data_IF_818499740143
#
_entry.id   IF_818499740143
#
_cell.length_a   1.000
_cell.length_b   1.000
_cell.length_c   1.000
_cell.angle_alpha   90.00
_cell.angle_beta   90.00
_cell.angle_gamma   90.00
#
_symmetry.space_group_name_H-M   'P 1'
#
loop_
_entity.id
_entity.type
_entity.pdbx_description
1 polymer ?
#
# COMPACT_ATOMS: atom_id res chain seq x y z
N UNK A 1 -9.34 -12.63 19.58
CA UNK A 1 -9.89 -13.65 20.40
C UNK A 1 -11.61 -13.46 19.40
N UNK A 2 -12.39 -14.20 18.90
CA UNK A 2 -13.39 -13.73 18.96
C UNK A 2 -14.58 -14.18 19.98
N UNK A 3 -15.20 -13.68 20.27
CA UNK A 3 -16.69 -13.88 21.23
C UNK A 3 -17.32 -14.06 20.49
N UNK A 4 -18.49 -15.38 20.75
CA UNK A 4 -19.81 -15.48 20.09
C UNK A 4 -20.54 -15.29 21.54
N UNK A 5 -21.59 -14.48 21.32
CA UNK A 5 -22.32 -14.40 22.37
C UNK A 5 -23.68 -15.55 22.26
N UNK A 6 -24.27 -16.13 23.07
CA UNK A 6 -26.32 -17.03 23.04
C UNK A 6 -27.09 -15.59 22.54
N UNK A 7 -26.83 -15.35 21.45
CA UNK A 7 -27.41 -13.67 20.56
C UNK A 7 -28.86 -14.74 19.54
N UNK A 8 -29.95 -14.38 19.64
CA UNK A 8 -30.47 -14.14 17.70
C UNK A 8 -30.39 -13.51 17.20
N UNK A 9 -29.50 -13.64 16.10
CA UNK A 9 -29.63 -12.54 15.21
C UNK A 9 -30.70 -12.57 13.84
N UNK A 10 -31.59 -11.62 13.36
CA UNK A 10 -32.71 -11.12 12.24
C UNK A 10 -32.26 -9.88 11.07
N UNK A 11 -32.53 -10.53 9.97
CA UNK A 11 -32.90 -11.93 9.30
C UNK A 11 -31.07 -12.87 9.79
N UNK A 12 -31.14 -13.90 9.82
CA UNK A 12 -30.24 -15.05 9.70
C UNK A 12 -29.10 -14.71 8.90
N UNK A 13 -27.96 -15.22 9.15
CA UNK A 13 -26.98 -15.01 8.15
C UNK A 13 -27.52 -15.67 6.80
N UNK A 14 -27.92 -16.97 6.95
CA UNK A 14 -28.43 -17.70 5.74
C UNK A 14 -29.62 -16.50 4.65
N UNK A 15 -30.39 -16.64 5.74
CA UNK A 15 -31.18 -15.87 4.99
C UNK A 15 -31.06 -14.79 4.11
N UNK A 16 -30.03 -13.58 4.65
CA UNK A 16 -29.78 -12.43 4.27
C UNK A 16 -28.30 -13.04 3.22
N UNK A 17 -27.76 -13.46 3.55
CA UNK A 17 -27.13 -14.20 1.91
C UNK A 17 -28.12 -14.99 0.67
N UNK A 18 -29.08 -15.93 1.30
CA UNK A 18 -30.03 -16.25 0.46
C UNK A 18 -30.88 -15.55 -0.66
N UNK A 19 -31.31 -14.03 0.11
CA UNK A 19 -31.72 -12.88 -0.54
C UNK A 19 -30.75 -12.20 -1.45
N UNK A 20 -29.42 -12.24 -1.50
CA UNK A 20 -28.22 -10.96 -1.61
C UNK A 20 -27.47 -11.83 -2.73
N UNK A 21 -26.75 -12.75 -2.52
CA UNK A 21 -25.60 -13.69 -2.88
C UNK A 21 -26.34 -13.96 -4.69
N UNK A 22 -27.28 -14.61 -4.89
CA UNK A 22 -27.98 -14.58 -6.48
C UNK A 22 -27.95 -13.44 -7.25
N UNK A 23 -28.12 -12.13 -6.63
CA UNK A 23 -27.80 -11.03 -7.67
C UNK A 23 -26.84 -10.52 -8.05
N UNK A 24 -25.48 -11.23 -7.48
CA UNK A 24 -23.87 -10.99 -7.09
C UNK A 24 -23.11 -11.55 -8.61
N UNK A 25 -22.28 -10.61 -9.44
CA UNK A 25 -21.64 -10.96 -10.70
C UNK A 25 -20.79 -12.08 -10.66
N UNK A 26 -20.62 -12.74 -9.39
CA UNK A 26 -19.90 -13.52 -9.12
C UNK A 26 -20.27 -15.00 -8.45
N UNK A 27 -21.69 -14.63 -8.30
CA UNK A 27 -22.61 -15.99 -8.16
C UNK A 27 -22.71 -16.78 -9.16
N UNK A 28 -22.22 -18.46 -8.45
CA UNK A 28 -22.35 -19.48 -9.16
C UNK A 28 -23.45 -20.30 -8.60
N UNK A 29 -24.03 -20.85 -9.20
CA UNK A 29 -25.06 -22.09 -8.39
C UNK A 29 -26.88 -21.90 -9.05
N UNK A 30 -27.29 -22.62 -8.60
CA UNK A 30 -28.82 -23.01 -8.63
C UNK A 30 -29.64 -21.76 -7.82
N UNK A 31 -29.95 -20.94 -7.83
CA UNK A 31 -31.09 -19.97 -7.87
C UNK A 31 -31.78 -20.42 -7.06
N UNK A 32 -32.93 -19.57 -5.94
CA UNK A 32 -33.58 -20.49 -5.12
C UNK A 32 -33.76 -21.80 -4.66
N UNK A 33 -32.58 -22.12 -4.97
CA UNK A 33 -32.34 -23.53 -4.04
C UNK A 33 -31.46 -23.81 -2.31
N UNK A 34 -31.45 -22.31 -2.18
CA UNK A 34 -31.07 -22.13 -0.52
C UNK A 34 -29.66 -22.50 -0.50
N UNK A 35 -28.80 -21.58 0.23
CA UNK A 35 -27.75 -21.81 0.37
C UNK A 35 -27.49 -23.10 1.97
N UNK A 36 -26.23 -23.35 1.74
CA UNK A 36 -25.76 -24.41 2.81
C UNK A 36 -24.66 -23.94 3.16
N UNK A 37 -24.58 -24.10 4.88
CA UNK A 37 -23.34 -23.42 5.40
C UNK A 37 -22.23 -24.87 5.28
N UNK A 38 -21.51 -24.46 4.99
CA UNK A 38 -19.50 -25.78 4.60
C UNK A 38 -19.15 -25.63 5.72
N UNK A 39 -18.67 -24.60 6.03
CA UNK A 39 -17.52 -23.80 7.27
C UNK A 39 -17.55 -22.47 7.06
N UNK A 40 -16.88 -21.91 8.03
CA UNK A 40 -16.86 -20.46 8.61
C UNK A 40 -15.49 -20.57 9.37
N UNK A 41 -14.79 -19.23 8.93
CA UNK A 41 -13.61 -18.83 10.15
C UNK A 41 -13.95 -17.27 10.41
N UNK A 42 -13.44 -16.78 10.77
CA UNK A 42 -13.06 -15.31 11.41
C UNK A 42 -11.54 -14.55 11.57
N UNK A 43 -11.82 -13.52 11.38
CA UNK A 43 -10.28 -12.78 11.86
C UNK A 43 -10.67 -11.93 12.84
N UNK A 44 -9.61 -11.18 13.44
CA UNK A 44 -9.85 -10.70 14.96
C UNK A 44 -9.92 -8.94 14.08
N UNK A 45 -10.24 -8.21 14.28
CA UNK A 45 -10.31 -6.55 14.08
C UNK A 45 -9.52 -6.04 15.62
N UNK A 46 -8.07 -5.52 15.31
CA UNK A 46 -7.23 -5.42 16.31
C UNK A 46 -7.81 -4.32 17.31
N UNK A 47 -9.13 -3.23 16.93
CA UNK A 47 -9.92 -2.39 17.59
C UNK A 47 -10.92 -3.01 18.48
N UNK A 48 -11.36 -4.38 17.63
CA UNK A 48 -12.63 -5.20 18.31
C UNK A 48 -13.98 -4.62 17.82
N UNK A 49 -13.96 -3.34 17.24
CA UNK A 49 -15.26 -2.78 16.88
C UNK A 49 -16.14 -3.41 15.81
N UNK A 50 -15.03 -4.63 14.68
CA UNK A 50 -15.55 -4.98 13.80
C UNK A 50 -15.93 -6.28 14.03
N UNK A 51 -16.88 -6.96 13.96
CA UNK A 51 -17.22 -8.31 13.54
C UNK A 51 -16.70 -8.96 12.42
N UNK A 52 -15.69 -9.74 12.14
CA UNK A 52 -15.16 -10.32 10.30
C UNK A 52 -15.78 -11.90 10.66
N UNK A 53 -16.51 -12.24 9.63
CA UNK A 53 -16.43 -13.88 9.52
C UNK A 53 -16.38 -14.16 8.02
N UNK A 54 -15.48 -15.01 7.60
CA UNK A 54 -15.94 -15.41 5.91
C UNK A 54 -16.96 -16.89 6.59
N UNK A 55 -18.03 -16.98 5.38
CA UNK A 55 -18.75 -17.97 5.28
C UNK A 55 -18.77 -18.55 4.36
N UNK A 56 -18.60 -20.30 4.24
CA UNK A 56 -18.19 -20.84 3.21
C UNK A 56 -19.40 -21.36 2.77
N UNK A 57 -20.45 -21.30 1.46
CA UNK A 57 -21.41 -21.73 1.40
C UNK A 57 -21.36 -22.60 0.27
N UNK A 58 -23.08 -23.20 0.19
CA UNK A 58 -23.05 -23.74 -1.15
C UNK A 58 -24.77 -23.69 -1.60
N UNK A 59 -25.00 -23.42 -3.00
CA UNK A 59 -26.15 -23.70 -3.34
C UNK A 59 -26.45 -25.11 -4.20
N UNK A 60 -27.32 -24.99 -3.63
CA UNK A 60 -27.65 -26.65 -4.28
C UNK A 60 -26.51 -27.94 -4.28
N UNK A 61 -26.29 -28.14 -5.78
CA UNK A 61 -24.93 -29.22 -6.19
C UNK A 61 -23.97 -28.03 -6.57
N UNK A 62 -24.16 -26.99 -6.38
CA UNK A 62 -22.76 -25.90 -7.31
C UNK A 62 -21.65 -26.16 -6.32
N UNK A 63 -20.68 -25.15 -6.57
CA UNK A 63 -19.66 -24.93 -6.06
C UNK A 63 -19.91 -24.47 -4.70
N UNK A 64 -18.12 -24.13 -3.61
CA UNK A 64 -18.48 -24.05 -2.47
C UNK A 64 -17.83 -22.47 -2.96
N UNK A 65 -18.77 -21.48 -2.45
CA UNK A 65 -18.68 -19.58 -2.34
C UNK A 65 -18.28 -19.44 -1.21
N UNK A 66 -16.89 -18.65 -1.25
CA UNK A 66 -16.50 -17.91 -0.27
C UNK A 66 -17.04 -16.43 -0.25
N UNK A 67 -18.04 -15.92 1.30
CA UNK A 67 -18.74 -15.17 1.73
C UNK A 67 -17.58 -14.39 2.75
N UNK A 68 -16.95 -13.05 2.67
CA UNK A 68 -16.50 -12.51 3.99
C UNK A 68 -17.76 -11.09 4.06
N UNK A 69 -18.21 -11.44 5.78
CA UNK A 69 -18.84 -10.75 5.98
C UNK A 69 -18.22 -9.55 7.21
N UNK A 70 -18.83 -8.33 7.30
CA UNK A 70 -18.31 -7.50 8.25
C UNK A 70 -19.24 -6.99 8.82
N UNK A 71 -19.94 -7.07 10.13
CA UNK A 71 -20.67 -6.71 10.86
C UNK A 71 -20.40 -5.14 12.46
N UNK A 72 -20.99 -4.14 11.90
CA UNK A 72 -20.99 -2.98 12.29
C UNK A 72 -21.37 -2.49 13.18
N UNK A 73 -21.38 -1.69 14.20
CA UNK A 73 -22.31 -0.97 15.25
C UNK A 73 -22.87 0.06 14.31
N UNK A 74 -22.45 0.63 13.48
CA UNK A 74 -22.92 2.00 12.89
C UNK A 74 -22.41 1.65 10.63
N UNK A 75 -22.99 2.32 10.25
CA UNK A 75 -23.02 2.71 8.84
C UNK A 75 -21.32 2.86 8.26
N UNK A 76 -21.14 1.80 7.58
CA UNK A 76 -19.70 2.59 7.09
C UNK A 76 -19.97 3.79 6.60
N UNK A 77 -18.87 4.98 6.43
CA UNK A 77 -18.66 5.45 5.36
C UNK A 77 -18.43 5.17 3.83
N UNK A 78 -18.99 5.42 2.98
CA UNK A 78 -18.72 5.23 1.66
C UNK A 78 -19.46 3.94 1.34
N UNK A 79 -19.81 3.04 2.52
CA UNK A 79 -20.04 1.65 1.96
C UNK A 79 -21.37 1.28 1.45
N UNK A 80 -22.05 1.95 1.04
CA UNK A 80 -23.69 1.98 0.57
C UNK A 80 -23.38 0.92 -0.61
N UNK A 81 -22.58 0.73 -2.04
CA UNK A 81 -22.17 -0.33 -2.80
C UNK A 81 -22.04 -1.34 -1.99
N UNK A 82 -21.71 -1.69 -0.60
CA UNK A 82 -21.23 -3.04 -0.16
C UNK A 82 -22.09 -3.75 0.63
N UNK A 83 -23.18 -2.77 1.28
CA UNK A 83 -24.12 -2.57 2.38
C UNK A 83 -24.62 -4.06 1.82
N UNK A 84 -24.93 -5.02 2.59
CA UNK A 84 -26.10 -6.38 2.10
C UNK A 84 -27.04 -6.03 2.72
N UNK A 85 -27.20 -6.18 4.14
CA UNK A 85 -28.36 -5.21 5.14
C UNK A 85 -28.00 -5.11 6.18
N UNK A 86 -29.13 -4.51 7.12
CA UNK A 86 -29.52 -4.53 8.26
C UNK A 86 -29.79 -5.62 9.02
N UNK A 87 -29.24 -5.80 10.19
CA UNK A 87 -29.42 -7.07 10.83
C UNK A 87 -29.80 -6.66 12.62
N UNK A 88 -30.74 -7.04 13.62
CA UNK A 88 -30.77 -6.90 14.28
C UNK A 88 -30.15 -8.21 15.44
N UNK A 89 -29.47 -7.56 16.32
CA UNK A 89 -28.71 -8.86 17.28
C UNK A 89 -29.23 -8.53 18.96
N UNK A 90 -29.80 -9.98 19.44
CA UNK A 90 -30.21 -9.14 20.76
C UNK A 90 -29.65 -8.85 21.94
N UNK A 91 -28.08 -9.37 21.64
CA UNK A 91 -27.45 -8.95 22.60
C UNK A 91 -26.44 -7.11 22.50
N UNK A 92 -26.40 -7.28 21.07
CA UNK A 92 -25.08 -6.07 20.30
C UNK A 92 -26.23 -4.82 19.71
N UNK A 93 -27.18 -4.71 19.69
CA UNK A 93 -28.30 -3.55 19.36
C UNK A 93 -28.17 -3.95 17.76
N UNK A 94 -28.74 -3.48 16.76
CA UNK A 94 -28.90 -3.39 15.18
C UNK A 94 -27.55 -3.36 14.70
N UNK A 95 -26.99 -4.43 13.64
CA UNK A 95 -25.97 -3.80 12.84
C UNK A 95 -26.04 -4.15 11.55
N UNK A 96 -24.89 -3.25 10.99
CA UNK A 96 -24.84 -3.26 9.30
C UNK A 96 -24.06 -4.46 8.79
N UNK A 97 -24.79 -5.23 8.04
CA UNK A 97 -23.86 -6.27 7.34
C UNK A 97 -22.95 -5.70 6.01
N UNK A 98 -22.03 -6.01 5.50
CA UNK A 98 -21.29 -5.80 4.83
C UNK A 98 -20.66 -6.68 4.00
N UNK A 99 -20.70 -7.30 2.31
CA UNK A 99 -19.73 -7.71 1.58
C UNK A 99 -18.37 -6.96 1.96
N UNK A 100 -17.58 -8.08 2.81
CA UNK A 100 -16.35 -7.70 3.46
C UNK A 100 -15.33 -7.03 2.70
N UNK A 101 -15.52 -7.85 1.36
CA UNK A 101 -14.31 -6.84 0.03
C UNK A 101 -14.37 -5.53 0.15
N UNK A 102 -15.53 -4.82 0.73
CA UNK A 102 -15.77 -3.44 0.53
C UNK A 102 -15.25 -2.86 2.02
N UNK A 103 -14.83 -3.41 2.74
CA UNK A 103 -14.59 -3.01 3.97
C UNK A 103 -13.08 -2.85 4.50
N UNK A 104 -12.61 -1.80 5.06
CA UNK A 104 -11.17 -1.54 5.06
C UNK A 104 -10.41 -2.42 6.38
N UNK A 105 -11.72 -2.49 7.39
CA UNK A 105 -11.10 -3.19 8.56
C UNK A 105 -11.02 -4.76 8.03
N UNK A 106 -11.85 -5.10 7.38
CA UNK A 106 -11.77 -6.82 6.57
C UNK A 106 -10.27 -6.81 5.28
N UNK A 107 -10.04 -5.82 4.83
CA UNK A 107 -8.66 -5.75 4.36
C UNK A 107 -7.41 -5.57 4.72
N UNK A 108 -7.52 -5.23 6.01
CA UNK A 108 -6.49 -5.22 6.79
C UNK A 108 -6.15 -6.41 7.36
N UNK A 109 -7.18 -7.08 8.14
CA UNK A 109 -7.24 -7.86 8.78
C UNK A 109 -6.42 -9.09 7.79
N UNK A 110 -7.24 -9.59 6.53
CA UNK A 110 -6.79 -10.40 5.79
C UNK A 110 -5.97 -10.13 5.09
N UNK A 111 -5.14 -9.06 4.94
CA UNK A 111 -3.45 -9.08 4.75
C UNK A 111 -2.56 -9.05 5.08
N UNK A 112 -3.04 -8.67 6.81
CA UNK A 112 -1.90 -9.35 7.98
C UNK A 112 -1.96 -10.56 7.71
N UNK A 113 -3.34 -11.61 7.71
CA UNK A 113 -3.09 -12.80 8.07
C UNK A 113 -2.03 -13.48 7.59
N UNK A 114 -1.82 -13.03 5.65
CA UNK A 114 -2.02 -13.57 4.79
C UNK A 114 -0.17 -13.42 4.84
N UNK A 115 -0.13 -12.05 5.12
CA UNK A 115 1.62 -11.23 4.99
C UNK A 115 2.40 -12.38 5.84
N UNK A 116 1.81 -12.60 7.55
CA UNK A 116 2.58 -12.61 8.60
C UNK A 116 2.78 -14.32 8.49
N UNK A 117 1.87 -15.16 7.59
CA UNK A 117 1.68 -16.31 7.75
C UNK A 117 0.55 -16.56 9.12
N UNK A 118 -0.11 -15.61 9.60
CA UNK A 118 -1.27 -16.12 10.26
C UNK A 118 -2.40 -17.00 9.88
N UNK A 119 -3.17 -17.09 10.93
CA UNK A 119 -4.00 -18.11 10.70
C UNK A 119 -5.62 -17.32 11.12
N UNK A 120 -6.41 -17.95 11.24
CA UNK A 120 -8.03 -17.96 11.67
C UNK A 120 -8.11 -17.86 13.14
N UNK A 121 -8.61 -16.77 13.51
CA UNK A 121 -9.33 -16.41 15.07
C UNK A 121 -9.89 -17.74 15.98
N UNK A 122 -9.35 -18.20 16.89
CA UNK A 122 -9.58 -18.71 17.81
C UNK A 122 -11.34 -18.24 18.49
N UNK A 123 -12.25 -19.26 18.54
CA UNK A 123 -13.64 -18.95 18.39
C UNK A 123 -14.22 -19.32 19.42
N UNK A 124 -14.78 -18.33 20.60
CA UNK A 124 -15.20 -18.92 22.06
C UNK A 124 -16.49 -18.92 22.08
N UNK A 125 -17.11 -19.56 22.74
CA UNK A 125 -18.69 -19.46 22.98
C UNK A 125 -19.27 -19.56 24.30
N UNK A 126 -19.54 -18.16 24.82
CA UNK A 126 -20.26 -18.34 26.08
C UNK A 126 -20.75 -19.21 26.47
N UNK A 127 -20.65 -20.04 27.45
CA UNK A 127 -20.96 -21.34 28.33
C UNK A 127 -21.26 -20.59 29.90
N UNK A 128 -22.25 -20.89 30.54
CA UNK A 128 -22.25 -20.66 32.32
C UNK A 128 -20.78 -21.13 32.82
N UNK A 129 -19.88 -20.33 32.85
CA UNK A 129 -18.96 -20.41 33.79
C UNK A 129 -17.47 -20.26 33.30
N UNK A 130 -17.14 -20.36 31.96
CA UNK A 130 -16.08 -20.02 31.05
C UNK A 130 -16.39 -20.01 29.95
N UNK A 131 -15.43 -19.09 28.94
CA UNK A 131 -15.80 -19.75 27.42
C UNK A 131 -15.47 -20.24 26.89
N UNK A 132 -15.90 -21.60 26.03
CA UNK A 132 -15.51 -22.82 25.47
C UNK A 132 -14.82 -22.55 24.36
N UNK A 133 -13.35 -22.86 23.50
CA UNK A 133 -12.90 -23.08 22.61
C UNK A 133 -14.10 -23.74 21.63
N UNK A 134 -14.62 -22.97 20.36
CA UNK A 134 -14.96 -23.81 19.45
C UNK A 134 -13.99 -23.91 18.24
N UNK A 135 -13.95 -25.13 18.14
CA UNK A 135 -13.45 -25.59 16.77
C UNK A 135 -13.25 -24.77 15.53
N UNK A 136 -12.62 -24.40 14.65
CA UNK A 136 -13.19 -23.78 13.18
C UNK A 136 -13.08 -24.76 12.48
N UNK A 137 -14.56 -24.57 11.69
CA UNK A 137 -14.81 -25.90 10.47
C UNK A 137 -13.73 -25.26 9.43
N UNK A 138 -13.03 -24.19 9.28
CA UNK A 138 -12.07 -24.37 8.33
C UNK A 138 -10.83 -23.93 8.75
N UNK A 139 -9.22 -24.61 8.27
CA UNK A 139 -8.43 -24.11 8.85
C UNK A 139 -7.76 -23.75 7.89
N UNK A 140 -7.21 -22.47 7.83
CA UNK A 140 -6.81 -20.95 7.37
C UNK A 140 -5.36 -20.67 7.73
N UNK A 141 -4.45 -20.73 6.81
CA UNK A 141 -2.78 -20.18 6.79
C UNK A 141 -2.47 -19.02 5.72
N UNK A 142 -1.75 -18.30 5.50
CA UNK A 142 -1.28 -17.36 5.39
C UNK A 142 -0.14 -17.92 4.72
N UNK A 143 0.56 -17.73 3.49
CA UNK A 143 1.93 -17.74 2.85
C UNK A 143 2.68 -17.27 4.41
N UNK A 144 2.87 -16.22 4.20
CA UNK A 144 3.97 -15.62 5.48
C UNK A 144 5.12 -15.10 4.56
N UNK A 145 5.51 -13.92 4.29
CA UNK A 145 7.01 -13.71 3.53
C UNK A 145 7.15 -12.02 4.24
N UNK A 146 6.45 -11.86 4.95
CA UNK A 146 7.15 -10.47 6.14
C UNK A 146 6.47 -10.66 7.07
N UNK A 147 7.51 -10.58 8.54
CA UNK A 147 7.40 -11.05 9.83
C UNK A 147 6.60 -9.78 10.16
N UNK A 148 6.59 -8.61 9.64
CA UNK A 148 6.33 -7.43 10.30
C UNK A 148 4.70 -6.55 9.51
N UNK A 149 4.16 -7.44 8.65
CA UNK A 149 3.43 -6.97 7.81
C UNK A 149 3.58 -5.42 6.93
N UNK A 150 2.50 -5.51 5.60
CA UNK A 150 3.43 -4.16 5.24
C UNK A 150 3.39 -2.95 5.15
N UNK A 151 3.76 -2.30 5.57
CA UNK A 151 4.25 -0.86 5.52
C UNK A 151 3.59 0.11 4.39
N UNK A 152 3.01 -0.85 3.80
CA UNK A 152 2.74 -0.46 2.27
C UNK A 152 1.46 -0.78 2.22
N UNK A 153 1.33 -0.65 0.61
CA UNK A 153 -0.19 -0.57 -0.05
C UNK A 153 0.00 -2.08 -0.59
N UNK A 154 -1.66 -2.40 0.01
CA UNK A 154 -1.59 -3.85 -0.09
C UNK A 154 -3.04 -4.24 -1.46
N UNK A 155 -2.90 -4.86 -2.58
CA UNK A 155 -3.89 -5.07 -3.48
C UNK A 155 -4.43 -6.51 -3.25
N UNK A 156 -5.91 -7.02 -2.65
CA UNK A 156 -5.93 -8.26 -2.35
C UNK A 156 -6.76 -8.39 -3.64
N UNK A 157 -6.95 -9.83 -3.92
CA UNK A 157 -7.50 -10.64 -5.24
C UNK A 157 -8.33 -11.64 -4.60
N UNK A 158 -9.49 -11.10 -4.05
CA UNK A 158 -10.47 -12.55 -3.37
C UNK A 158 -11.14 -13.50 -4.37
N UNK A 159 -10.72 -14.77 -4.00
CA UNK A 159 -11.55 -15.64 -4.73
C UNK A 159 -12.61 -16.40 -4.03
N UNK A 160 -13.88 -16.04 -5.28
CA UNK A 160 -15.52 -16.10 -4.77
C UNK A 160 -16.07 -17.69 -4.36
N UNK A 161 -15.10 -18.42 -5.96
CA UNK A 161 -15.74 -19.77 -6.01
C UNK A 161 -13.70 -20.87 -6.11
N UNK A 162 -13.69 -21.12 -4.01
CA UNK A 162 -12.03 -21.41 -4.03
C UNK A 162 -12.16 -23.11 -4.21
N UNK A 163 -13.30 -23.77 -4.67
CA UNK A 163 -13.35 -25.46 -5.10
C UNK A 163 -13.43 -25.83 -6.20
N UNK A 164 -13.30 -25.03 -7.20
CA UNK A 164 -12.98 -24.53 -8.86
C UNK A 164 -11.67 -25.28 -9.24
N UNK A 165 -11.70 -25.71 -10.23
CA UNK A 165 -9.91 -26.06 -10.55
C UNK A 165 -9.19 -24.88 -11.44
N UNK A 166 -9.80 -23.70 -11.21
CA UNK A 166 -9.67 -22.38 -12.14
C UNK A 166 -9.85 -21.09 -10.74
N UNK A 167 -9.21 -20.98 -10.17
CA UNK A 167 -9.66 -19.73 -9.18
C UNK A 167 -9.75 -18.71 -9.75
N UNK A 168 -10.19 -17.87 -9.78
CA UNK A 168 -10.73 -16.18 -9.97
C UNK A 168 -9.50 -15.38 -9.88
N UNK A 169 -8.29 -15.71 -10.44
CA UNK A 169 -7.17 -14.97 -9.86
C UNK A 169 -6.35 -14.42 -11.26
N UNK A 170 -6.43 -13.02 -11.50
CA UNK A 170 -5.81 -12.54 -13.02
C UNK A 170 -4.43 -12.75 -12.61
N UNK A 171 -3.73 -12.77 -13.63
CA UNK A 171 -2.14 -13.39 -13.85
C UNK A 171 -1.43 -12.28 -13.53
N UNK A 172 -0.07 -12.44 -12.73
CA UNK A 172 0.67 -11.68 -12.29
C UNK A 172 1.38 -11.42 -13.44
N UNK A 173 1.71 -9.74 -13.58
CA UNK A 173 2.24 -9.72 -15.09
C UNK A 173 3.24 -8.68 -14.58
N UNK A 174 3.49 -8.14 -13.61
CA UNK A 174 4.49 -7.02 -13.07
C UNK A 174 5.83 -7.16 -12.35
N UNK A 175 5.64 -8.49 -12.04
CA UNK A 175 6.69 -8.88 -11.38
C UNK A 175 6.34 -9.03 -9.27
N UNK A 176 5.19 -8.02 -9.43
CA UNK A 176 4.84 -7.84 -7.61
C UNK A 176 5.31 -9.36 -6.47
N UNK A 177 5.88 -8.90 -5.96
CA UNK A 177 5.68 -10.10 -4.65
C UNK A 177 3.93 -10.05 -4.64
N UNK A 178 3.78 -11.43 -4.66
CA UNK A 178 2.43 -11.99 -3.87
C UNK A 178 2.48 -13.16 -3.26
N UNK A 179 1.73 -12.97 -1.80
CA UNK A 179 1.42 -14.00 -0.91
C UNK A 179 -0.04 -14.31 -1.18
N UNK A 180 -0.28 -15.82 -0.69
CA UNK A 180 -1.62 -16.21 -0.54
C UNK A 180 -2.26 -16.46 0.66
N UNK A 181 -3.97 -16.59 0.79
CA UNK A 181 -4.24 -17.38 1.80
C UNK A 181 -4.42 -18.72 1.35
N UNK A 182 -4.33 -19.38 1.89
CA UNK A 182 -4.76 -21.06 1.60
C UNK A 182 -5.95 -21.63 3.05
N UNK A 183 -6.76 -22.23 2.74
CA UNK A 183 -7.39 -23.18 3.37
C UNK A 183 -7.86 -24.45 2.94
N UNK A 184 -8.30 -25.26 4.05
CA UNK A 184 -8.60 -26.48 4.12
C UNK A 184 -10.29 -27.02 4.93
N UNK A 185 -11.06 -27.74 4.60
CA UNK A 185 -12.65 -27.77 5.12
C UNK A 185 -13.10 -28.94 5.07
N UNK A 186 -13.76 -29.31 6.09
CA UNK A 186 -14.94 -30.71 5.98
C UNK A 186 -15.73 -29.94 5.02
N UNK A 187 -16.25 -31.19 4.08
CA UNK A 187 -17.66 -30.48 3.45
C UNK A 187 -18.36 -32.21 3.28
N UNK A 188 -19.24 -32.82 3.17
CA UNK A 188 -20.00 -33.83 3.42
C UNK A 188 -19.40 -35.20 4.01
N UNK A 189 -18.30 -34.38 5.03
CA UNK A 189 -17.54 -35.81 5.55
C UNK A 189 -16.44 -36.02 4.46
N UNK A 190 -15.89 -35.10 3.75
CA UNK A 190 -14.76 -35.37 2.82
C UNK A 190 -13.75 -33.94 3.36
N UNK A 191 -12.46 -34.35 3.85
CA UNK A 191 -11.79 -32.84 3.81
C UNK A 191 -11.24 -32.55 1.66
N UNK A 192 -11.58 -31.33 1.99
CA UNK A 192 -10.99 -30.64 0.68
C UNK A 192 -9.58 -30.72 0.60
N UNK A 193 -9.00 -30.58 -0.56
CA UNK A 193 -7.85 -30.18 -0.56
C UNK A 193 -7.62 -28.75 -0.41
N UNK A 194 -6.20 -28.12 -0.15
CA UNK A 194 -5.50 -27.05 0.41
C UNK A 194 -6.19 -25.99 -1.45
N UNK A 195 -7.22 -25.19 -0.87
CA UNK A 195 -7.49 -24.17 -1.76
C UNK A 195 -6.91 -22.75 -1.28
N UNK A 196 -6.61 -22.18 -2.61
CA UNK A 196 -6.47 -20.31 -2.20
C UNK A 196 -7.74 -19.61 -2.38
N UNK A 197 -7.71 -19.06 -1.57
CA UNK A 197 -8.69 -18.46 -1.10
C UNK A 197 -8.59 -16.50 -0.71
N UNK A 198 -7.44 -16.45 -1.08
CA UNK A 198 -6.97 -14.73 -1.77
C UNK A 198 -6.03 -14.46 -1.77
N UNK A 199 -5.11 -14.01 -3.17
CA UNK A 199 -4.15 -13.04 -3.27
C UNK A 199 -3.89 -11.87 -2.59
N UNK A 200 -2.70 -11.90 -2.29
CA UNK A 200 -2.20 -10.42 -1.66
C UNK A 200 -1.22 -9.92 -2.56
N UNK A 201 -0.96 -9.12 -3.26
CA UNK A 201 0.14 -8.20 -4.21
C UNK A 201 0.72 -7.11 -3.21
N UNK A 202 1.83 -6.93 -2.81
CA UNK A 202 2.50 -6.08 -2.14
C UNK A 202 2.76 -5.28 -3.27
N UNK A 203 2.14 -4.17 -3.34
CA UNK A 203 2.35 -2.67 -4.26
C UNK A 203 3.70 -2.08 -4.18
N UNK A 204 3.82 -2.32 -3.03
CA UNK A 204 5.50 -1.33 -2.54
C UNK A 204 6.25 -2.37 -1.71
N UNK A 205 6.86 -2.98 -2.14
CA UNK A 205 8.30 -3.43 -1.92
C UNK A 205 9.04 -2.23 -1.57
N UNK A 206 8.90 -0.90 -0.96
CA UNK A 206 10.63 -0.04 -1.23
C UNK A 206 11.43 -1.28 -0.33
N UNK A 207 11.84 -2.34 -1.46
CA UNK A 207 13.55 -2.01 -1.75
C UNK A 207 13.34 -0.64 -2.92
N UNK A 208 13.64 0.09 -1.98
CA UNK A 208 14.33 1.74 -3.28
C UNK A 208 15.16 0.40 -4.25
N UNK A 209 14.87 -0.11 -4.96
CA UNK A 209 16.04 0.14 -6.56
C UNK A 209 16.91 0.91 -6.39
N UNK A 210 18.12 0.71 -5.71
CA UNK A 210 19.06 1.98 -5.45
C UNK A 210 19.08 3.10 -6.21
N UNK A 211 19.04 4.29 -6.30
CA UNK A 211 18.66 5.29 -7.14
C UNK A 211 20.04 5.20 -7.81
N UNK A 212 21.29 4.65 -6.72
CA UNK A 212 22.28 4.27 -7.68
C UNK A 212 22.29 2.86 -8.93
N UNK A 213 21.98 3.43 -10.08
CA UNK A 213 22.37 2.71 -11.07
C UNK A 213 24.28 2.26 -11.63
N UNK A 214 24.14 1.55 -11.87
CA UNK A 214 25.66 1.02 -11.99
C UNK A 214 26.46 1.66 -13.11
N UNK A 215 27.10 2.53 -12.81
CA UNK A 215 28.05 3.20 -14.20
C UNK A 215 26.93 4.19 -14.75
N UNK A 216 26.24 5.04 -14.05
CA UNK A 216 25.55 6.10 -14.53
C UNK A 216 25.63 7.21 -13.40
N UNK A 217 25.92 8.11 -13.88
CA UNK A 217 26.16 9.70 -13.14
C UNK A 217 25.12 9.37 -11.84
N UNK A 218 25.51 9.41 -10.86
CA UNK A 218 24.98 8.70 -9.38
C UNK A 218 24.41 10.53 -8.50
N UNK A 219 25.94 11.12 -8.62
CA UNK A 219 26.41 12.06 -7.34
C UNK A 219 27.13 12.76 -7.98
N UNK A 220 27.21 14.66 -7.86
CA UNK A 220 27.89 15.37 -8.09
C UNK A 220 28.16 16.34 -6.71
N UNK A 221 29.75 16.46 -6.39
CA UNK A 221 30.39 17.06 -6.36
C UNK A 221 30.60 18.46 -6.17
N UNK A 222 30.29 19.87 -6.11
CA UNK A 222 30.81 20.84 -6.07
C UNK A 222 31.95 21.32 -5.09
N UNK A 223 32.84 21.49 -6.07
CA UNK A 223 34.36 22.08 -4.76
C UNK A 223 33.92 23.45 -4.61
N UNK A 224 34.12 23.90 -3.55
CA UNK A 224 33.92 25.01 -2.58
C UNK A 224 34.69 25.67 -2.05
N UNK A 225 35.31 26.70 -2.25
CA UNK A 225 36.35 27.38 -0.70
C UNK A 225 35.79 28.00 0.38
N UNK A 226 34.13 28.02 0.72
CA UNK A 226 33.38 28.14 1.96
C UNK A 226 32.70 27.39 1.59
N UNK A 227 32.33 26.68 2.42
CA UNK A 227 31.06 26.07 2.27
C UNK A 227 29.46 26.50 3.03
N UNK A 228 29.84 27.48 3.88
CA UNK A 228 28.71 28.43 4.62
C UNK A 228 28.39 29.35 3.31
N UNK A 229 29.51 29.98 2.58
CA UNK A 229 28.85 31.12 1.85
C UNK A 229 28.47 30.26 0.68
N UNK A 230 28.90 28.98 0.08
CA UNK A 230 27.89 28.29 -1.21
C UNK A 230 26.65 28.06 -0.57
N UNK A 231 26.24 27.73 0.45
CA UNK A 231 25.08 26.85 1.15
C UNK A 231 24.21 28.75 1.09
N UNK A 232 24.59 29.31 1.65
CA UNK A 232 23.69 30.74 1.30
C UNK A 232 24.12 31.39 -0.13
N UNK A 233 24.47 31.05 -0.97
CA UNK A 233 24.68 31.46 -2.28
C UNK A 233 23.23 30.64 -2.88
N UNK A 234 23.75 29.28 -3.14
CA UNK A 234 22.70 27.99 -3.63
C UNK A 234 21.15 28.00 -3.18
N UNK A 235 21.39 28.22 -1.87
CA UNK A 235 19.54 28.84 -0.80
C UNK A 235 18.94 29.54 -1.65
N UNK A 236 20.05 31.12 -1.65
CA UNK A 236 19.10 32.11 -2.10
C UNK A 236 18.46 32.05 -3.60
N UNK A 237 19.50 31.62 -4.67
CA UNK A 237 19.90 31.59 -5.64
C UNK A 237 17.97 30.47 -6.05
N UNK A 238 18.56 29.13 -5.56
CA UNK A 238 18.10 28.24 -6.22
C UNK A 238 16.78 27.97 -4.99
N UNK A 239 16.70 27.66 -4.07
CA UNK A 239 15.81 27.01 -3.13
C UNK A 239 16.23 26.12 -2.37
N UNK A 240 17.81 25.78 -2.72
CA UNK A 240 18.26 24.48 -1.88
C UNK A 240 18.60 24.27 -0.79
N UNK A 241 18.29 23.13 -0.22
CA UNK A 241 18.56 23.01 1.03
C UNK A 241 19.32 21.46 1.55
N UNK A 242 20.44 21.58 2.73
CA UNK A 242 21.87 20.48 2.94
C UNK A 242 21.55 19.80 4.10
N UNK A 243 22.42 19.03 4.12
CA UNK A 243 22.51 18.27 5.46
C UNK A 243 24.00 18.15 5.88
N UNK A 244 24.14 18.71 7.22
CA UNK A 244 25.40 18.92 7.05
C UNK A 244 25.94 17.72 7.81
N UNK A 245 27.54 17.53 7.10
CA UNK A 245 28.38 16.06 7.75
C UNK A 245 29.66 16.68 8.50
N UNK A 246 29.88 17.98 8.36
CA UNK A 246 30.79 18.29 9.69
C UNK A 246 31.21 19.83 8.67
N UNK A 247 31.87 20.75 8.78
CA UNK A 247 32.18 21.90 8.25
C UNK A 247 33.34 21.78 6.77
N UNK A 248 33.42 20.52 6.51
CA UNK A 248 34.26 20.39 5.13
C UNK A 248 33.43 20.01 4.10
N UNK A 249 31.98 19.34 4.33
CA UNK A 249 30.96 18.85 3.54
C UNK A 249 29.35 19.28 3.79
N UNK A 250 29.10 19.12 3.05
CA UNK A 250 27.36 18.94 3.43
C UNK A 250 26.82 19.09 1.90
N UNK A 251 25.86 17.55 2.22
CA UNK A 251 25.14 17.26 1.06
C UNK A 251 24.05 18.08 0.34
N UNK A 252 23.49 18.14 -0.57
CA UNK A 252 22.53 18.30 -1.12
C UNK A 252 21.46 18.08 -1.53
N UNK A 253 20.64 18.14 -0.91
CA UNK A 253 19.38 17.62 -0.39
C UNK A 253 18.15 17.32 -2.00
N UNK A 254 17.92 16.31 -2.45
CA UNK A 254 16.70 16.20 -3.30
C UNK A 254 15.31 16.74 -2.33
N UNK A 255 14.74 17.64 -3.36
CA UNK A 255 13.40 18.07 -3.27
C UNK A 255 12.28 16.97 -3.38
N UNK A 256 12.61 16.26 -4.51
CA UNK A 256 12.00 15.20 -5.07
C UNK A 256 11.68 13.91 -4.23
N UNK A 257 12.39 13.55 -3.49
CA UNK A 257 13.18 12.44 -2.29
C UNK A 257 13.17 12.55 -1.38
N UNK A 258 12.03 12.31 -0.37
CA UNK A 258 12.01 12.17 0.96
C UNK A 258 13.69 11.21 1.80
N UNK A 259 14.23 12.67 2.12
CA UNK A 259 15.51 11.78 2.60
C UNK A 259 16.80 11.20 1.67
N UNK A 260 16.69 11.60 0.55
CA UNK A 260 17.45 11.85 -0.60
C UNK A 260 18.27 12.54 -0.74
N UNK A 261 19.56 12.76 -1.60
CA UNK A 261 20.45 13.74 -2.13
C UNK A 261 20.96 13.19 -3.27
N UNK A 262 20.85 14.38 -4.14
CA UNK A 262 21.33 14.97 -5.35
C UNK A 262 23.62 15.19 -5.86
N UNK A 263 23.62 15.49 -4.79
CA UNK A 263 24.75 15.95 -4.78
C UNK A 263 25.64 16.68 -3.66
N UNK A 264 26.92 17.05 -3.40
CA UNK A 264 27.31 17.97 -2.25
C UNK A 264 28.29 19.38 -2.60
N UNK A 265 28.70 19.74 -1.47
CA UNK A 265 29.59 20.27 -1.46
C UNK A 265 30.51 20.42 -0.37
N UNK A 266 31.87 20.26 -0.92
CA UNK A 266 33.14 19.41 -0.85
C UNK A 266 33.92 20.88 -0.55
N UNK A 267 34.58 21.02 0.76
CA UNK A 267 35.34 22.05 0.69
C UNK A 267 36.98 21.46 0.17
N UNK A 268 37.33 22.98 -0.59
CA UNK A 268 38.80 22.70 -1.36
C UNK A 268 39.72 23.69 -0.87
N UNK A 269 40.90 23.28 -1.11
CA UNK A 269 42.09 24.89 -1.32
C UNK A 269 41.52 25.58 -2.44
N UNK A 270 41.45 24.57 -3.47
CA UNK A 270 41.58 25.49 -4.72
C UNK A 270 40.34 25.09 -5.40
N UNK A 271 39.69 26.07 -6.32
CA UNK A 271 38.60 26.12 -7.76
C UNK A 271 39.06 25.99 -8.62
N UNK A 272 38.93 25.00 -10.13
CA UNK A 272 39.59 24.96 -10.94
C UNK A 272 38.63 25.09 -12.73
N UNK A 273 38.17 25.99 -13.12
CA UNK A 273 36.93 26.35 -14.43
C UNK A 273 37.49 25.11 -15.49
N UNK A 274 36.90 24.72 -16.40
CA UNK A 274 36.91 23.82 -16.90
C UNK A 274 36.95 22.54 -17.03
N UNK A 275 35.92 21.81 -16.12
CA UNK A 275 35.23 20.66 -15.88
C UNK A 275 34.41 20.32 -16.24
N UNK A 276 33.23 19.60 -15.70
CA UNK A 276 32.23 18.76 -16.60
C UNK A 276 31.20 20.14 -16.49
N UNK A 277 30.27 20.57 -17.03
CA UNK A 277 29.55 21.78 -17.12
C UNK A 277 28.34 21.39 -16.35
N UNK A 278 27.54 21.23 -15.31
CA UNK A 278 26.35 20.85 -14.52
C UNK A 278 25.41 22.01 -14.78
N UNK A 279 24.28 21.30 -16.00
CA UNK A 279 23.11 22.32 -16.35
C UNK A 279 21.88 21.99 -15.10
N UNK A 280 21.52 23.28 -14.94
CA UNK A 280 20.17 23.50 -13.73
C UNK A 280 18.92 23.89 -14.76
N UNK A 281 17.73 23.04 -14.62
CA UNK A 281 16.49 23.47 -15.07
C UNK A 281 15.96 24.43 -14.72
N UNK A 282 15.25 25.30 -15.52
CA UNK A 282 14.26 26.21 -14.96
C UNK A 282 12.92 26.60 -15.74
N UNK A 283 12.16 26.81 -14.92
CA UNK A 283 10.51 27.41 -15.63
C UNK A 283 10.52 28.70 -15.72
N UNK A 284 11.50 29.78 -15.69
CA UNK A 284 11.34 30.75 -15.52
C UNK A 284 13.13 31.10 -15.59
N UNK A 285 13.72 31.01 -16.72
CA UNK A 285 15.18 31.39 -16.96
C UNK A 285 15.70 32.91 -16.30
N UNK A 286 14.26 33.98 -16.65
CA UNK A 286 15.08 35.52 -16.34
C UNK A 286 14.83 35.94 -15.21
N UNK A 287 13.82 35.15 -14.25
CA UNK A 287 13.89 34.98 -12.52
C UNK A 287 15.00 34.10 -12.28
N UNK A 288 15.45 33.05 -12.88
CA UNK A 288 16.75 32.45 -12.27
C UNK A 288 17.98 33.33 -12.55
N UNK A 289 17.93 34.13 -13.29
CA UNK A 289 19.00 35.10 -13.81
C UNK A 289 19.07 35.88 -12.49
N UNK A 290 17.81 36.79 -12.49
CA UNK A 290 17.86 37.96 -11.30
C UNK A 290 18.29 37.26 -9.87
N UNK A 291 17.60 36.13 -9.56
CA UNK A 291 18.66 35.56 -8.02
C UNK A 291 19.97 35.15 -7.91
N UNK A 292 19.88 34.41 -9.09
CA UNK A 292 21.53 34.65 -9.25
C UNK A 292 22.65 35.45 -9.41
N UNK A 293 22.37 36.30 -9.69
CA UNK A 293 22.86 38.08 -9.24
C UNK A 293 22.54 38.38 -7.97
N UNK A 294 21.03 38.11 -7.64
CA UNK A 294 20.83 38.75 -6.24
C UNK A 294 21.61 37.99 -5.23
N UNK A 295 22.20 36.82 -5.30
CA UNK A 295 22.53 36.08 -4.35
C UNK A 295 24.00 36.04 -4.27
N UNK A 296 24.42 36.77 -5.37
CA UNK A 296 26.28 36.91 -5.55
C UNK A 296 27.13 36.79 -6.32
N UNK A 297 26.40 35.80 -7.55
CA UNK A 297 26.95 34.83 -8.32
C UNK A 297 26.88 35.78 -9.93
N UNK A 298 27.59 35.52 -10.79
CA UNK A 298 27.92 36.05 -11.84
C UNK A 298 27.54 35.76 -13.01
N UNK A 299 26.97 36.51 -14.09
CA UNK A 299 26.68 35.89 -15.43
C UNK A 299 28.10 35.73 -16.42
N UNK A 300 28.73 34.56 -16.37
CA UNK A 300 29.45 34.10 -17.28
C UNK A 300 29.53 34.16 -18.77
N UNK A 301 27.97 33.90 -19.17
CA UNK A 301 27.78 34.09 -20.53
C UNK A 301 26.33 33.62 -21.03
N UNK A 302 25.40 34.58 -21.63
CA UNK A 302 23.81 34.28 -22.12
C UNK A 302 23.22 35.52 -21.28
N UNK A 303 21.74 35.11 -20.93
CA UNK A 303 21.28 33.95 -21.64
C UNK A 303 21.61 34.28 -23.33
N UNK A 304 21.24 33.08 -23.97
CA UNK A 304 21.07 32.74 -25.09
C UNK A 304 20.19 31.99 -26.12
N UNK A 305 19.58 31.80 -27.02
CA UNK A 305 19.11 30.81 -27.45
C UNK A 305 19.30 29.39 -28.14
N UNK A 306 19.38 28.55 -28.44
CA UNK A 306 19.51 26.96 -29.09
C UNK A 306 18.15 26.40 -29.37
N UNK A 307 18.62 25.51 -30.59
CA UNK A 307 17.34 24.37 -30.43
C UNK A 307 17.16 23.71 -29.28
N UNK A 308 15.75 23.89 -28.92
CA UNK A 308 15.41 23.20 -27.82
C UNK A 308 15.15 24.62 -26.72
N UNK A 309 15.66 25.45 -26.63
CA UNK A 309 15.24 26.35 -25.57
C UNK A 309 16.34 27.10 -25.41
N UNK A 310 16.64 28.08 -23.73
CA UNK A 310 17.83 28.85 -23.83
C UNK A 310 18.14 28.88 -22.62
N UNK A 311 19.66 29.02 -22.40
CA UNK A 311 20.41 29.09 -21.44
C UNK A 311 20.73 29.94 -21.52
N UNK A 312 21.80 30.45 -19.84
CA UNK A 312 22.91 31.07 -19.45
C UNK A 312 23.67 30.26 -18.68
N UNK A 313 24.95 30.68 -18.38
CA UNK A 313 26.28 30.05 -17.54
C UNK A 313 26.11 31.02 -16.46
N UNK A 314 26.86 31.11 -15.60
CA UNK A 314 27.29 31.33 -14.23
C UNK A 314 28.34 31.68 -13.47
N UNK A 315 29.13 31.96 -12.35
CA UNK A 315 29.73 31.75 -11.77
C UNK A 315 29.58 31.78 -10.16
N UNK A 316 29.58 30.71 -9.80
CA UNK A 316 29.05 30.84 -8.11
C UNK A 316 30.10 31.46 -7.47
N UNK A 317 30.26 32.37 -5.96
CA UNK A 317 31.24 32.61 -5.24
C UNK A 317 32.49 32.06 -4.98
N UNK A 318 32.73 30.40 -5.54
CA UNK A 318 34.08 29.69 -5.23
C UNK A 318 34.74 29.61 -6.18
N UNK A 319 34.19 30.32 -7.53
CA UNK A 319 34.54 30.16 -9.13
C UNK A 319 34.16 29.07 -9.74
N UNK A 320 33.18 28.42 -9.49
CA UNK A 320 32.62 27.27 -10.27
C UNK A 320 31.77 27.95 -11.17
N UNK A 321 32.09 27.11 -12.66
CA UNK A 321 30.67 27.48 -13.88
C UNK A 321 29.97 26.11 -13.87
N UNK A 322 28.27 26.99 -13.99
CA UNK A 322 27.46 26.33 -13.95
C UNK A 322 26.66 26.80 -14.95
N UNK A 323 25.31 25.87 -15.50
CA UNK A 323 24.23 26.76 -16.26
C UNK A 323 22.95 26.46 -15.95
N UNK A 324 21.98 27.19 -16.58
CA UNK A 324 20.62 27.04 -15.80
C UNK A 324 20.29 27.02 -17.48
N UNK A 325 19.06 26.11 -17.86
CA UNK A 325 18.48 26.49 -19.22
C UNK A 325 16.88 26.38 -18.84
N UNK A 326 16.10 26.72 -19.77
CA UNK A 326 14.54 26.44 -19.81
C UNK A 326 14.25 26.09 -21.28
N UNK A 327 13.34 25.23 -21.22
CA UNK A 327 12.58 25.07 -22.25
C UNK A 327 11.83 25.99 -23.15
N UNK A 328 12.01 26.00 -24.42
CA UNK A 328 10.39 27.18 -25.06
C UNK A 328 9.01 27.38 -24.32
#
# INVERSE_FOLDING_TARGET
>A
MALIHKATIRPTKLELLDAWAPSQPWFEGEADTGLTLVASFRFDDPDGEVGIETLLVRAGNGPVLQVPLTYRGAPLEGGDAWLITTMEHSVLGPRWVYDAEGDPVYRAALATTVLTGGREADQYVESDGAPVLRESTATVVGSGSDAEGPAGKARIDLVRAPDTDAPDLPPVTDGSQTEILTATWTDRGTRSATRVLARVRILDTKVQASPHRHHHIDYIELAVLDVVDAKNFYSEAFGWTFVDYGPEYAGIRDLAVEGGEIGGLRLAEAVHSGGPLVLLFSDDLDASVTRVLAAGGKIATGPYEFPGGRRFHFMDPSGNELGVWAKH
#
